data_IF_242437341036
#
_entry.id   IF_242437341036
#
_cell.length_a   1.000
_cell.length_b   1.000
_cell.length_c   1.000
_cell.angle_alpha   90.00
_cell.angle_beta   90.00
_cell.angle_gamma   90.00
#
_symmetry.space_group_name_H-M   'P 1'
#
loop_
_entity.id
_entity.type
_entity.pdbx_description
1 polymer ?
#
# COMPACT_ATOMS: atom_id res chain seq x y z
N UNK A 1 -0.40 15.25 -16.65
CA UNK A 1 1.22 15.73 -16.47
C UNK A 1 2.15 14.78 -16.61
N UNK A 2 1.84 13.15 -17.04
CA UNK A 2 2.28 12.68 -18.08
C UNK A 2 3.99 11.84 -17.30
N UNK A 3 3.80 12.24 -16.22
CA UNK A 3 5.21 11.67 -15.37
C UNK A 3 4.52 10.36 -14.40
N UNK A 4 5.69 9.52 -14.34
CA UNK A 4 4.87 8.33 -13.57
C UNK A 4 5.48 8.52 -11.87
N UNK A 5 4.45 7.68 -11.48
CA UNK A 5 5.20 7.50 -9.51
C UNK A 5 6.57 7.25 -9.52
N UNK A 6 7.09 6.37 -9.96
CA UNK A 6 8.34 5.85 -9.73
C UNK A 6 9.44 7.28 -10.42
N UNK A 7 8.79 8.01 -11.06
CA UNK A 7 9.78 9.07 -11.31
C UNK A 7 9.55 10.38 -10.54
N UNK A 8 8.58 10.42 -10.10
CA UNK A 8 8.22 11.50 -9.04
C UNK A 8 9.20 10.79 -7.62
N UNK A 9 8.77 9.69 -7.00
CA UNK A 9 9.82 8.54 -6.32
C UNK A 9 10.99 9.20 -5.96
N UNK A 10 11.89 9.12 -7.57
CA UNK A 10 13.27 9.00 -7.96
C UNK A 10 13.58 10.55 -7.68
N UNK A 11 12.72 11.22 -8.53
CA UNK A 11 13.20 12.84 -7.74
C UNK A 11 12.96 13.21 -6.21
N UNK A 12 11.94 13.11 -5.81
CA UNK A 12 12.43 13.26 -4.31
C UNK A 12 13.51 12.67 -3.64
N UNK A 13 13.68 11.48 -3.79
CA UNK A 13 15.23 11.13 -3.40
C UNK A 13 16.50 11.71 -4.19
N UNK A 14 16.56 12.27 -4.95
CA UNK A 14 17.62 12.85 -5.63
C UNK A 14 17.43 14.09 -4.87
N UNK A 15 16.51 14.96 -4.74
CA UNK A 15 16.32 16.38 -3.74
C UNK A 15 16.51 16.11 -2.71
N UNK A 16 16.62 14.93 -1.44
CA UNK A 16 16.99 14.85 -0.37
C UNK A 16 15.87 15.07 0.30
N UNK A 17 14.42 14.99 -0.57
CA UNK A 17 13.09 14.58 0.51
C UNK A 17 12.48 13.81 0.84
N UNK A 18 12.25 13.11 1.99
CA UNK A 18 11.92 12.21 2.76
C UNK A 18 10.20 12.37 2.64
N UNK A 19 9.65 11.23 1.61
CA UNK A 19 8.60 10.83 1.57
C UNK A 19 8.28 9.68 2.88
N UNK A 20 7.29 10.40 3.65
CA UNK A 20 6.84 9.45 5.26
C UNK A 20 5.36 9.88 4.65
N UNK A 21 4.35 8.99 6.11
CA UNK A 21 3.22 8.69 6.26
C UNK A 21 2.39 7.89 4.72
N UNK A 22 3.23 7.21 4.43
CA UNK A 22 2.27 6.10 3.50
C UNK A 22 0.59 6.22 3.87
N UNK A 23 -0.19 6.31 2.85
CA UNK A 23 -1.53 6.33 3.54
C UNK A 23 -1.84 4.71 3.37
N UNK A 24 -1.52 3.87 2.99
CA UNK A 24 -1.35 2.28 2.81
C UNK A 24 -0.96 1.23 4.47
N UNK A 25 -0.02 2.55 5.30
CA UNK A 25 0.69 2.05 6.03
C UNK A 25 1.84 1.76 6.28
N UNK A 26 2.62 1.65 4.94
CA UNK A 26 4.08 0.37 4.62
C UNK A 26 5.32 0.90 5.19
N UNK A 27 5.47 2.54 5.40
CA UNK A 27 6.38 2.80 5.30
C UNK A 27 6.19 4.57 5.87
N UNK A 28 7.29 5.19 6.73
CA UNK A 28 7.35 6.77 7.01
C UNK A 28 6.76 7.05 8.29
N UNK A 29 6.69 5.93 9.02
CA UNK A 29 6.21 6.21 10.55
C UNK A 29 7.13 6.49 11.70
N UNK A 30 8.61 6.97 11.42
CA UNK A 30 9.60 6.84 12.16
C UNK A 30 9.76 7.45 13.31
N UNK A 31 8.77 8.51 13.27
CA UNK A 31 8.03 9.39 14.33
C UNK A 31 6.72 8.82 15.28
N UNK A 32 6.46 7.49 15.04
CA UNK A 32 5.80 6.91 16.46
C UNK A 32 6.91 5.81 16.33
N UNK A 33 8.04 5.43 16.13
CA UNK A 33 9.07 4.73 16.93
C UNK A 33 8.79 3.42 15.99
N UNK A 34 7.87 3.27 14.46
CA UNK A 34 7.99 2.17 14.08
C UNK A 34 8.14 2.60 12.23
N UNK A 35 8.65 1.80 11.46
CA UNK A 35 8.59 1.70 10.24
C UNK A 35 7.50 2.32 9.39
N UNK A 36 6.38 1.31 10.04
CA UNK A 36 5.36 0.79 9.42
C UNK A 36 4.25 0.34 10.36
N UNK A 37 3.12 1.13 10.38
CA UNK A 37 1.93 0.84 10.92
C UNK A 37 0.76 -0.40 10.56
N UNK A 38 0.93 -0.79 9.69
CA UNK A 38 0.40 -2.19 9.10
C UNK A 38 0.85 -3.07 10.16
N UNK A 39 -0.62 -3.91 10.38
CA UNK A 39 -0.47 -4.79 11.68
C UNK A 39 -1.04 -6.08 10.56
N UNK A 40 -0.65 -7.65 10.50
CA UNK A 40 -1.46 -8.47 9.52
C UNK A 40 -3.03 -8.71 10.62
N UNK A 41 -4.14 -8.75 9.73
CA UNK A 41 -5.24 -9.02 10.54
C UNK A 41 -5.59 -10.47 10.74
N UNK A 42 -6.03 -10.77 12.13
CA UNK A 42 -6.31 -11.82 12.91
C UNK A 42 -7.61 -12.52 11.80
N UNK A 43 -8.19 -11.87 11.06
CA UNK A 43 -9.57 -12.88 10.40
C UNK A 43 -9.66 -11.38 9.37
N UNK A 44 -9.54 -12.09 8.14
CA UNK A 44 -10.19 -11.86 6.77
C UNK A 44 -11.30 -12.10 6.34
N UNK A 45 -11.98 -10.77 6.54
CA UNK A 45 -13.49 -10.99 5.83
C UNK A 45 -13.11 -11.69 4.33
N UNK A 46 -14.51 -12.28 3.84
CA UNK A 46 -14.04 -13.60 2.75
C UNK A 46 -14.44 -12.05 1.83
N UNK A 47 -15.41 -11.15 1.92
CA UNK A 47 -15.25 -10.13 0.52
C UNK A 47 -14.22 -9.56 0.17
N UNK A 48 -13.35 -9.19 1.80
CA UNK A 48 -12.09 -8.83 1.41
C UNK A 48 -10.88 -9.63 0.41
N UNK A 49 -11.45 -10.57 1.23
CA UNK A 49 -10.12 -11.91 0.67
C UNK A 49 -10.77 -11.87 -1.24
N UNK A 50 -11.29 -12.04 -1.51
CA UNK A 50 -12.21 -11.73 -3.01
C UNK A 50 -11.76 -10.95 -3.88
N UNK A 51 -11.87 -9.34 -3.18
CA UNK A 51 -11.50 -8.31 -3.81
C UNK A 51 -9.98 -8.36 -4.23
N UNK A 52 -9.21 -8.96 -3.31
CA UNK A 52 -7.82 -8.88 -3.05
C UNK A 52 -7.22 -9.93 -4.00
N UNK A 53 -7.73 -10.80 -4.19
CA UNK A 53 -7.17 -11.44 -4.94
C UNK A 53 -7.59 -11.52 -6.48
N UNK A 54 -8.62 -10.72 -6.77
CA UNK A 54 -8.99 -10.56 -7.77
C UNK A 54 -8.88 -9.65 -8.72
N UNK A 55 -7.63 -8.83 -8.07
CA UNK A 55 -6.77 -7.38 -8.24
C UNK A 55 -4.97 -7.54 -8.16
N UNK A 56 -4.82 -9.00 -7.62
CA UNK A 56 -3.50 -9.68 -7.93
C UNK A 56 -3.26 -9.56 -9.30
N UNK A 57 -1.69 -8.73 -9.91
CA UNK A 57 -1.09 -8.65 -11.09
C UNK A 57 0.22 -9.09 -10.14
N UNK A 58 0.29 -10.60 -10.82
CA UNK A 58 1.58 -11.23 -10.47
C UNK A 58 1.76 -11.95 -9.15
N UNK A 59 1.08 -12.15 -8.53
CA UNK A 59 0.74 -12.39 -7.16
C UNK A 59 0.58 -11.64 -5.86
N UNK A 60 1.16 -10.08 -6.71
CA UNK A 60 1.27 -8.78 -6.01
C UNK A 60 -0.10 -7.63 -6.04
N UNK A 61 -0.39 -7.18 -4.76
CA UNK A 61 -1.55 -6.31 -4.94
C UNK A 61 -0.94 -4.57 -5.53
N UNK A 62 -1.19 -4.17 -6.53
CA UNK A 62 -0.97 -2.68 -6.98
C UNK A 62 -1.35 -1.98 -5.53
N UNK A 63 -0.70 -1.04 -5.21
CA UNK A 63 -1.41 0.61 -4.30
C UNK A 63 -2.17 0.95 -4.87
N UNK A 64 -2.46 1.04 -6.24
CA UNK A 64 -3.47 1.89 -6.22
C UNK A 64 -5.04 1.12 -6.48
N UNK A 65 -4.72 -0.59 -6.75
CA UNK A 65 -6.00 -1.17 -6.93
C UNK A 65 -6.35 -1.57 -5.02
N UNK A 66 -4.87 -1.57 -4.14
CA UNK A 66 -6.08 -1.38 -2.68
C UNK A 66 -6.72 -0.23 -2.16
N UNK A 67 -6.39 1.09 -2.94
CA UNK A 67 -6.61 2.49 -2.59
C UNK A 67 -8.46 2.02 -3.38
N UNK A 68 -8.34 1.19 -4.27
CA UNK A 68 -9.80 1.46 -5.05
C UNK A 68 -10.81 0.48 -4.18
N UNK A 69 -10.09 -1.23 -3.54
CA UNK A 69 -10.82 -1.41 -2.63
C UNK A 69 -10.89 -1.15 -1.37
N UNK A 70 -10.17 -0.36 -0.83
CA UNK A 70 -10.40 0.64 0.43
C UNK A 70 -11.66 1.61 0.31
N UNK A 71 -12.00 1.89 -0.78
CA UNK A 71 -13.17 3.09 -1.45
C UNK A 71 -14.30 1.97 -1.30
N UNK A 72 -14.35 1.07 -2.43
CA UNK A 72 -15.38 0.06 -2.58
C UNK A 72 -15.84 -0.25 -1.55
N UNK A 73 -14.75 -0.75 -0.21
CA UNK A 73 -15.61 -1.50 1.05
C UNK A 73 -15.92 -0.56 2.04
N UNK A 74 -15.62 1.02 1.90
CA UNK A 74 -15.66 1.63 2.60
C UNK A 74 -14.84 1.21 3.90
N UNK A 75 -13.86 0.87 3.44
CA UNK A 75 -12.66 0.71 4.59
C UNK A 75 -11.34 1.57 4.97
N UNK A 76 -10.80 1.31 5.65
CA UNK A 76 -9.44 1.87 5.90
C UNK A 76 -8.18 1.73 4.89
N UNK A 77 -7.95 2.29 4.73
CA UNK A 77 -6.32 1.99 3.20
C UNK A 77 -5.26 1.01 4.25
N UNK A 78 -4.84 1.22 5.08
CA UNK A 78 -4.72 0.57 6.43
C UNK A 78 -4.72 -0.57 6.60
N UNK A 79 -6.16 -1.02 6.88
CA UNK A 79 -6.75 -2.21 6.81
C UNK A 79 -6.73 -3.24 5.98
N UNK A 80 -6.95 -2.48 4.43
CA UNK A 80 -6.52 -3.50 3.45
C UNK A 80 -4.89 -4.07 3.22
N UNK A 81 -3.90 -3.13 3.66
CA UNK A 81 -2.92 -3.70 3.85
C UNK A 81 -2.47 -4.48 4.80
N UNK A 82 -3.60 -4.11 6.14
CA UNK A 82 -3.20 -5.27 7.25
C UNK A 82 -3.86 -7.16 6.74
N UNK A 83 -5.09 -6.67 5.75
CA UNK A 83 -5.72 -7.95 5.03
C UNK A 83 -4.70 -9.04 4.16
N UNK A 84 -3.85 -7.93 3.65
CA UNK A 84 -2.63 -8.19 2.52
C UNK A 84 -1.51 -8.90 3.45
N UNK A 85 -0.98 -8.29 4.17
CA UNK A 85 0.12 -8.90 4.86
C UNK A 85 -0.52 -10.34 5.35
N UNK A 86 -1.84 -10.26 6.59
CA UNK A 86 -2.06 -11.70 6.87
C UNK A 86 -2.62 -13.13 5.74
N UNK A 87 -2.54 -12.51 4.30
CA UNK A 87 -2.60 -13.22 3.16
C UNK A 87 -1.41 -14.16 2.61
N UNK A 88 -0.32 -13.11 2.75
CA UNK A 88 1.34 -13.59 2.93
C UNK A 88 1.13 -12.51 1.18
N UNK A 89 0.50 -11.47 1.19
CA UNK A 89 0.19 -10.70 -0.46
C UNK A 89 1.34 -9.69 -0.14
N UNK A 90 2.23 -9.43 -0.74
CA UNK A 90 2.78 -7.59 -0.99
C UNK A 90 1.93 -6.87 -1.71
N UNK A 91 2.30 -5.78 -1.23
CA UNK A 91 2.16 -4.30 -1.69
C UNK A 91 3.44 -4.24 -3.15
N UNK A 92 2.40 -3.30 -4.43
CA UNK A 92 3.50 -3.30 -5.35
C UNK A 92 2.66 -1.80 -6.33
N UNK A 93 3.60 -1.48 -7.09
CA UNK A 93 3.50 -0.43 -7.42
C UNK A 93 2.87 1.16 -6.99
N UNK A 94 3.64 1.61 -5.91
CA UNK A 94 3.72 2.67 -5.30
C UNK A 94 3.09 3.84 -5.97
N UNK A 95 2.05 4.24 -5.86
CA UNK A 95 1.41 5.12 -6.31
C UNK A 95 2.25 6.72 -5.80
N UNK A 96 3.48 6.68 -5.11
CA UNK A 96 3.96 7.66 -4.85
C UNK A 96 5.68 7.52 -5.33
N UNK A 97 5.50 6.38 -5.86
CA UNK A 97 7.18 5.70 -6.69
C UNK A 97 8.01 5.36 -5.41
N UNK A 98 7.95 5.17 -4.21
CA UNK A 98 8.32 5.08 -3.15
C UNK A 98 9.17 3.34 -3.42
N UNK A 99 8.54 2.34 -4.26
CA UNK A 99 8.99 1.10 -4.16
C UNK A 99 8.15 0.50 -5.09
N UNK A 100 8.58 -0.66 -6.08
CA UNK A 100 8.33 -1.39 -7.56
C UNK A 100 6.92 -2.75 -6.93
#
# INVERSE_FOLDING_TARGET
LGITPLEVGRKATQLGIKISRCQLGLFGYDDLGSKSVVKPMKDVQERLRSEITAHLVDGRLPCEAAWEIAKKLQIGKVQVSGAAEALGIKISSCQLGCFS
#
